data_IF_499554412013
#
_entry.id   IF_499554412013
#
_cell.length_a   1.000
_cell.length_b   1.000
_cell.length_c   1.000
_cell.angle_alpha   90.00
_cell.angle_beta   90.00
_cell.angle_gamma   90.00
#
_symmetry.space_group_name_H-M   'P 1'
#
loop_
_entity.id
_entity.type
_entity.pdbx_description
1 polymer ?
#
# COMPACT_ATOMS: atom_id res chain seq x y z
N UNK A 1 57.26 14.23 55.49
CA UNK A 1 58.69 14.21 56.20
C UNK A 1 59.38 13.63 54.55
N UNK A 2 60.41 14.43 54.18
CA UNK A 2 61.68 13.66 53.05
C UNK A 2 60.88 12.88 52.00
N UNK A 3 61.25 13.03 50.58
CA UNK A 3 62.36 13.73 49.83
C UNK A 3 62.05 14.20 48.62
N UNK A 4 62.71 14.91 47.96
CA UNK A 4 63.58 15.28 47.21
C UNK A 4 64.18 14.11 46.23
N UNK A 5 63.80 14.03 44.96
CA UNK A 5 65.20 14.22 43.68
C UNK A 5 64.41 14.03 42.46
N UNK A 6 65.32 14.45 40.91
CA UNK A 6 66.29 15.50 40.50
C UNK A 6 66.14 15.39 39.13
N UNK A 7 65.41 16.15 38.32
CA UNK A 7 65.98 17.16 37.60
C UNK A 7 66.82 16.55 36.77
N UNK A 8 66.61 16.54 35.01
CA UNK A 8 67.94 17.10 34.31
C UNK A 8 67.36 17.73 33.19
N UNK A 9 68.63 18.79 32.34
CA UNK A 9 68.40 19.87 31.80
C UNK A 9 68.92 20.40 30.81
N UNK A 10 68.21 21.34 29.92
CA UNK A 10 68.85 22.19 28.93
C UNK A 10 67.16 22.55 27.61
N UNK A 11 67.20 23.37 27.95
CA UNK A 11 67.22 24.82 27.29
C UNK A 11 67.87 24.62 26.05
N UNK A 12 66.97 25.68 24.72
CA UNK A 12 66.86 26.91 24.70
C UNK A 12 66.12 27.27 23.29
N UNK A 13 65.54 28.46 23.41
CA UNK A 13 65.54 29.29 21.79
C UNK A 13 63.61 29.13 22.17
N UNK A 14 62.90 30.20 22.41
CA UNK A 14 63.07 31.77 22.06
C UNK A 14 62.88 32.24 20.66
N UNK A 15 62.04 32.90 19.69
CA UNK A 15 61.59 34.22 19.61
C UNK A 15 60.34 33.67 18.83
N UNK A 16 59.00 34.33 18.55
CA UNK A 16 58.83 35.71 18.58
C UNK A 16 56.79 35.69 18.86
N UNK A 17 56.12 36.76 18.89
CA UNK A 17 54.78 37.35 19.04
C UNK A 17 53.83 37.56 17.72
N UNK A 18 52.62 37.23 17.81
CA UNK A 18 51.47 38.58 17.82
C UNK A 18 50.18 37.75 16.93
N UNK A 19 48.74 38.28 17.68
CA UNK A 19 48.30 39.03 18.74
C UNK A 19 46.90 38.90 18.23
N UNK A 20 45.67 39.29 19.10
CA UNK A 20 44.58 39.75 19.16
C UNK A 20 43.55 37.83 18.74
N UNK A 21 42.79 37.85 19.37
CA UNK A 21 41.25 38.49 20.49
C UNK A 21 40.26 39.00 20.11
N UNK A 22 39.85 38.21 20.14
CA UNK A 22 38.56 39.25 21.25
C UNK A 22 36.93 38.41 21.42
N UNK A 23 36.35 37.41 21.87
CA UNK A 23 35.84 37.93 23.10
C UNK A 23 33.96 38.57 22.52
N UNK A 24 32.93 37.97 23.04
CA UNK A 24 32.16 37.27 24.25
C UNK A 24 30.93 36.78 23.66
N UNK A 25 30.77 35.93 24.63
CA UNK A 25 29.71 35.29 25.70
C UNK A 25 27.95 35.73 25.31
N UNK A 26 27.19 35.11 25.75
CA UNK A 26 26.11 35.12 25.37
C UNK A 26 25.00 33.90 26.38
N UNK A 27 24.37 34.13 27.19
CA UNK A 27 23.45 33.16 28.01
C UNK A 27 22.74 32.30 27.12
N UNK A 28 22.57 31.05 28.11
CA UNK A 28 21.36 30.00 27.57
C UNK A 28 20.12 30.80 28.15
N UNK A 29 19.29 30.10 27.71
CA UNK A 29 17.77 29.38 28.01
C UNK A 29 16.74 29.52 27.26
N UNK A 30 16.20 28.80 27.14
CA UNK A 30 14.79 28.39 26.21
C UNK A 30 14.50 26.92 25.63
N UNK A 31 14.09 25.80 25.89
CA UNK A 31 13.71 24.78 24.94
C UNK A 31 12.45 24.65 24.50
N UNK A 32 12.83 25.29 23.15
CA UNK A 32 11.55 25.14 22.26
C UNK A 32 11.89 24.35 21.42
N UNK A 33 11.36 23.22 21.28
CA UNK A 33 11.42 22.12 20.38
C UNK A 33 10.75 22.14 18.78
N UNK A 34 12.05 22.57 18.03
CA UNK A 34 11.99 22.70 16.69
C UNK A 34 11.70 21.07 16.16
N UNK A 35 10.44 20.90 15.49
CA UNK A 35 10.58 19.62 14.36
C UNK A 35 10.99 19.70 13.24
N UNK A 36 12.17 18.88 13.24
CA UNK A 36 13.57 18.16 12.68
C UNK A 36 12.57 18.22 10.79
N UNK A 37 12.96 18.57 10.00
CA UNK A 37 12.82 18.93 8.80
C UNK A 37 13.86 18.12 7.37
N UNK A 38 14.18 16.61 7.82
CA UNK A 38 15.05 15.87 6.65
C UNK A 38 14.04 15.72 5.33
N UNK A 39 14.25 15.89 4.48
CA UNK A 39 13.48 15.08 3.22
C UNK A 39 13.63 13.58 3.31
N UNK A 40 14.41 12.73 4.37
CA UNK A 40 13.44 11.74 4.08
C UNK A 40 11.84 11.57 5.21
N UNK A 41 12.04 12.24 6.65
CA UNK A 41 10.85 12.67 6.93
C UNK A 41 9.62 12.76 6.43
N UNK A 42 9.83 14.32 5.00
CA UNK A 42 9.17 14.68 4.40
C UNK A 42 8.56 13.58 3.33
N UNK A 43 9.49 12.67 2.77
CA UNK A 43 9.31 11.81 1.78
C UNK A 43 8.06 10.80 2.62
N UNK A 44 8.25 9.92 4.09
CA UNK A 44 7.42 9.48 4.92
C UNK A 44 6.02 10.52 5.14
N UNK A 45 6.16 11.16 5.43
CA UNK A 45 4.90 12.04 5.73
C UNK A 45 4.18 12.08 4.10
N UNK A 46 4.21 12.13 3.26
CA UNK A 46 3.78 11.83 2.13
C UNK A 46 3.38 10.56 1.56
N UNK A 47 4.67 9.46 1.18
CA UNK A 47 4.84 8.24 0.76
C UNK A 47 4.25 7.29 2.36
N UNK A 48 3.59 7.63 3.47
CA UNK A 48 3.36 7.15 4.92
C UNK A 48 2.77 5.82 4.81
N UNK A 49 1.54 5.76 3.72
CA UNK A 49 0.46 4.57 3.22
C UNK A 49 1.48 3.24 2.37
N UNK A 50 2.72 3.73 1.64
CA UNK A 50 3.63 2.87 1.33
C UNK A 50 4.34 2.24 2.20
N UNK A 51 5.11 3.49 3.07
CA UNK A 51 5.81 3.22 4.22
C UNK A 51 5.42 1.73 5.08
N UNK A 52 4.31 2.57 5.67
CA UNK A 52 3.27 1.62 6.79
C UNK A 52 2.85 -0.02 6.49
N UNK A 53 2.27 -0.11 4.79
CA UNK A 53 1.99 -1.39 4.43
C UNK A 53 3.86 -2.07 3.86
N UNK A 54 4.72 -1.53 3.61
CA UNK A 54 5.69 -2.28 3.40
C UNK A 54 6.63 -2.75 4.87
N UNK A 55 6.35 -1.75 6.01
CA UNK A 55 6.27 -1.82 7.44
C UNK A 55 5.60 -2.63 8.01
N UNK A 56 4.54 -3.32 7.68
CA UNK A 56 3.46 -4.17 7.89
C UNK A 56 3.88 -5.47 7.35
N UNK A 57 5.28 -5.62 7.24
CA UNK A 57 5.71 -6.80 5.95
C UNK A 57 6.63 -7.59 7.28
N UNK A 58 6.47 -9.08 7.58
CA UNK A 58 7.27 -9.89 8.61
C UNK A 58 8.67 -9.41 8.67
N UNK A 59 9.35 -9.55 7.31
CA UNK A 59 10.36 -9.45 7.69
C UNK A 59 10.80 -8.35 7.12
N UNK A 60 11.07 -6.89 7.29
CA UNK A 60 11.46 -5.31 7.46
C UNK A 60 13.04 -5.05 7.03
N UNK A 61 13.07 -4.40 5.59
CA UNK A 61 14.32 -4.41 5.84
C UNK A 61 14.89 -2.95 6.83
N UNK A 62 16.12 -3.12 6.98
CA UNK A 62 16.44 -2.45 7.87
C UNK A 62 16.33 -0.71 7.95
N UNK A 63 17.39 -0.03 6.36
CA UNK A 63 17.16 1.63 6.14
C UNK A 63 15.68 1.76 5.89
N UNK A 64 14.57 1.08 5.50
CA UNK A 64 13.16 1.19 4.81
C UNK A 64 12.26 1.42 6.28
N UNK A 65 12.91 0.40 7.93
CA UNK A 65 12.40 0.73 9.02
C UNK A 65 12.84 2.03 9.51
N UNK A 66 14.09 2.42 9.47
CA UNK A 66 14.40 3.79 9.87
C UNK A 66 14.11 5.25 8.88
N UNK A 67 12.98 4.78 8.01
CA UNK A 67 12.94 5.79 6.78
C UNK A 67 13.84 6.64 5.56
N UNK A 68 14.84 5.90 5.76
CA UNK A 68 15.73 6.43 4.73
C UNK A 68 15.68 6.25 3.85
N UNK A 69 14.49 6.73 2.49
CA UNK A 69 14.05 6.52 2.03
C UNK A 69 14.81 7.00 0.61
N UNK A 70 15.37 8.13 0.71
CA UNK A 70 16.05 8.79 -0.46
C UNK A 70 17.26 8.09 -0.90
N UNK A 71 18.05 7.36 0.32
CA UNK A 71 19.46 6.29 -0.17
C UNK A 71 18.94 5.35 -1.08
N UNK A 72 17.92 4.80 -0.98
CA UNK A 72 17.49 3.89 -2.45
C UNK A 72 16.68 4.36 -3.64
N UNK A 73 16.05 5.36 -3.44
CA UNK A 73 14.85 6.18 -3.79
C UNK A 73 15.34 7.23 -4.69
N UNK A 74 15.89 8.42 -4.30
CA UNK A 74 16.54 9.55 -5.36
C UNK A 74 17.36 9.73 -6.07
N UNK A 75 17.66 10.63 -7.22
CA UNK A 75 18.92 10.96 -7.92
C UNK A 75 19.54 11.69 -6.91
N UNK A 76 21.33 11.35 -6.53
CA UNK A 76 21.67 12.59 -5.64
C UNK A 76 21.35 12.77 -4.35
N UNK A 77 20.92 11.47 -3.37
CA UNK A 77 21.32 11.97 -2.29
C UNK A 77 22.01 10.69 -1.41
N UNK A 78 23.61 11.17 -1.54
CA UNK A 78 24.33 10.45 -1.00
C UNK A 78 24.06 11.00 0.45
N UNK A 79 24.44 9.96 1.82
CA UNK A 79 24.18 10.83 2.93
C UNK A 79 25.47 11.79 3.40
N UNK A 80 26.11 12.23 2.66
CA UNK A 80 27.36 13.04 3.13
C UNK A 80 27.17 14.66 2.60
N UNK A 81 25.83 15.04 1.77
CA UNK A 81 26.57 16.24 1.17
C UNK A 81 25.08 17.10 1.08
N UNK A 82 25.23 18.37 1.72
CA UNK A 82 23.79 19.43 1.71
C UNK A 82 23.93 19.96 0.55
N UNK A 83 22.96 21.06 0.49
CA UNK A 83 22.49 21.68 -0.68
C UNK A 83 23.34 22.22 -2.05
N UNK A 84 22.76 22.14 -3.11
CA UNK A 84 23.04 23.85 -3.93
C UNK A 84 21.98 24.02 -5.03
N UNK A 85 21.66 25.13 -5.36
CA UNK A 85 20.48 25.64 -6.24
C UNK A 85 21.01 26.35 -7.43
N UNK A 86 19.56 26.42 -8.24
CA UNK A 86 19.31 26.89 -9.72
C UNK A 86 20.03 26.19 -11.09
N UNK A 87 19.38 26.70 -11.98
CA UNK A 87 18.37 27.45 -12.65
C UNK A 87 17.97 26.76 -13.87
N UNK A 88 16.63 27.70 -14.28
CA UNK A 88 15.79 26.57 -15.75
C UNK A 88 16.22 27.03 -16.64
N UNK A 89 15.59 25.86 -17.80
CA UNK A 89 15.44 26.21 -19.03
C UNK A 89 14.35 25.70 -19.76
N UNK A 90 12.97 26.09 -20.77
CA UNK A 90 12.73 26.49 -21.80
C UNK A 90 11.43 24.81 -22.26
N UNK A 91 10.11 25.46 -22.45
CA UNK A 91 9.27 24.46 -22.73
C UNK A 91 9.11 24.49 -24.31
N UNK A 92 8.31 23.11 -23.98
CA UNK A 92 7.75 23.14 -25.58
C UNK A 92 6.52 22.40 -25.64
N UNK A 93 5.60 22.63 -26.50
CA UNK A 93 3.75 22.33 -26.53
C UNK A 93 3.39 20.72 -27.07
N UNK A 94 3.26 19.65 -26.45
CA UNK A 94 2.23 18.81 -26.84
C UNK A 94 0.87 18.12 -26.18
N UNK A 95 -0.11 18.16 -27.40
CA UNK A 95 -0.95 17.78 -26.78
C UNK A 95 -1.31 16.62 -25.75
N UNK A 96 -2.38 17.14 -24.46
CA UNK A 96 -1.98 16.04 -23.40
C UNK A 96 -3.33 15.53 -23.55
N UNK A 97 -3.09 13.87 -23.95
CA UNK A 97 -3.97 12.75 -23.51
C UNK A 97 -4.18 12.83 -22.29
N UNK A 98 -5.79 12.95 -21.75
CA UNK A 98 -5.47 12.40 -20.79
C UNK A 98 -5.42 11.16 -19.99
N UNK A 99 -4.66 11.74 -18.35
CA UNK A 99 -4.48 10.64 -18.02
C UNK A 99 -4.99 10.33 -16.93
N UNK A 100 -5.46 8.79 -16.49
CA UNK A 100 -6.59 8.77 -15.28
C UNK A 100 -5.88 7.77 -13.70
N UNK A 101 -5.90 8.12 -13.20
CA UNK A 101 -5.78 7.54 -12.00
C UNK A 101 -7.01 6.60 -11.37
N UNK A 102 -6.94 5.54 -11.02
CA UNK A 102 -7.68 4.44 -10.83
C UNK A 102 -7.68 4.26 -9.51
N UNK A 103 -8.72 4.42 -8.24
CA UNK A 103 -8.38 4.66 -6.76
C UNK A 103 -9.55 3.47 -6.48
N UNK A 104 -10.28 2.54 -6.61
CA UNK A 104 -11.30 1.33 -5.98
C UNK A 104 -11.07 0.72 -7.15
N UNK A 105 -11.36 -0.30 -7.15
CA UNK A 105 -12.00 -1.45 -7.96
C UNK A 105 -13.11 -2.85 -6.55
N UNK A 106 -14.07 -2.73 -7.27
CA UNK A 106 -14.39 -4.04 -6.84
C UNK A 106 -14.34 -5.30 -7.51
N UNK A 107 -13.89 -6.26 -7.23
CA UNK A 107 -13.30 -7.62 -7.65
C UNK A 107 -14.72 -8.51 -7.72
N UNK A 108 -15.53 -8.36 -6.94
CA UNK A 108 -16.54 -9.37 -7.29
C UNK A 108 -17.35 -8.71 -7.84
N UNK A 109 -18.45 -9.48 -9.13
CA UNK A 109 -19.33 -8.69 -10.14
C UNK A 109 -21.03 -8.80 -9.23
N UNK A 110 -21.25 -7.82 -8.59
CA UNK A 110 -22.71 -7.25 -8.16
C UNK A 110 -23.58 -6.06 -9.19
N UNK A 111 -24.56 -6.05 -8.67
CA UNK A 111 -25.92 -5.13 -9.44
C UNK A 111 -25.72 -3.73 -8.86
N UNK A 112 -25.02 -3.71 -7.44
CA UNK A 112 -25.33 -2.69 -6.93
C UNK A 112 -23.78 -2.62 -6.02
N UNK A 113 -23.19 -1.64 -5.93
CA UNK A 113 -22.09 -0.90 -5.64
C UNK A 113 -21.64 0.63 -4.63
N UNK A 114 -21.52 0.49 -3.75
CA UNK A 114 -21.47 1.34 -3.01
C UNK A 114 -19.94 2.01 -2.61
N UNK A 115 -19.71 3.43 -2.94
CA UNK A 115 -18.14 4.12 -2.97
C UNK A 115 -17.92 5.10 -2.12
N UNK A 116 -17.45 5.17 -1.34
CA UNK A 116 -17.23 6.30 -0.34
C UNK A 116 -15.87 6.87 -0.70
N UNK A 117 -15.95 8.06 -1.00
CA UNK A 117 -14.71 8.70 -1.85
C UNK A 117 -14.79 10.48 -1.22
N UNK A 118 -13.25 10.05 -0.64
CA UNK A 118 -12.75 11.64 -0.02
C UNK A 118 -13.43 12.65 -0.91
N UNK A 119 -13.25 13.76 -0.44
CA UNK A 119 -13.66 14.96 -1.60
C UNK A 119 -12.31 15.41 -1.98
N UNK A 120 -10.93 15.10 -1.09
CA UNK A 120 -9.76 15.82 -1.36
C UNK A 120 -9.04 14.38 -2.82
N UNK A 121 -9.62 13.81 -2.71
CA UNK A 121 -9.15 13.30 -3.90
C UNK A 121 -9.79 13.10 -5.16
N UNK A 122 -10.67 14.22 -5.45
CA UNK A 122 -11.82 14.18 -6.82
C UNK A 122 -11.59 15.38 -7.12
N UNK A 123 -11.35 15.75 -8.09
CA UNK A 123 -12.08 17.36 -9.06
C UNK A 123 -13.18 17.47 -9.08
N UNK A 124 -13.98 18.03 -10.39
CA UNK A 124 -15.22 17.82 -10.86
C UNK A 124 -15.68 17.00 -11.49
N UNK A 125 -14.46 16.00 -11.92
CA UNK A 125 -15.18 14.98 -12.81
C UNK A 125 -14.70 13.36 -11.98
N UNK A 126 -15.16 12.67 -12.00
CA UNK A 126 -15.40 11.05 -11.42
C UNK A 126 -15.08 10.21 -13.31
N UNK A 127 -14.30 9.43 -12.99
CA UNK A 127 -14.41 8.46 -14.11
C UNK A 127 -14.64 6.81 -13.88
N UNK A 128 -15.90 6.76 -14.20
CA UNK A 128 -16.32 5.69 -13.59
C UNK A 128 -15.88 4.06 -15.13
N UNK A 129 -15.25 3.06 -14.87
CA UNK A 129 -14.69 2.10 -15.81
C UNK A 129 -16.23 0.60 -15.09
N UNK A 130 -17.04 0.73 -15.94
CA UNK A 130 -17.68 -0.66 -16.16
C UNK A 130 -17.36 -1.48 -16.95
N UNK A 131 -16.97 -2.76 -16.26
CA UNK A 131 -16.52 -3.64 -17.45
C UNK A 131 -17.64 -5.32 -16.80
N UNK A 132 -18.43 -5.38 -17.74
CA UNK A 132 -19.50 -6.63 -18.04
C UNK A 132 -18.24 -7.71 -19.19
N UNK A 133 -18.50 -9.71 -18.07
CA UNK A 133 -17.51 -10.30 -18.56
C UNK A 133 -17.32 -10.55 -19.70
N UNK A 134 -18.13 -10.41 -21.12
CA UNK A 134 -17.68 -10.25 -22.38
C UNK A 134 -17.38 -9.06 -22.63
N UNK A 135 -17.50 -7.76 -22.50
CA UNK A 135 -17.20 -6.42 -23.02
C UNK A 135 -16.35 -5.72 -22.50
N UNK A 136 -15.55 -4.79 -23.61
CA UNK A 136 -14.69 -4.09 -23.88
C UNK A 136 -15.27 -3.33 -22.42
N UNK A 137 -14.75 -2.98 -21.48
CA UNK A 137 -14.96 -2.08 -20.57
C UNK A 137 -15.70 -0.33 -20.78
N UNK A 138 -17.09 0.18 -20.39
CA UNK A 138 -17.55 1.15 -20.62
C UNK A 138 -16.95 2.07 -20.03
N UNK A 139 -16.36 3.57 -20.13
CA UNK A 139 -16.38 4.75 -19.26
C UNK A 139 -17.43 5.66 -19.06
N UNK A 140 -17.87 5.48 -18.32
CA UNK A 140 -19.02 6.86 -17.89
C UNK A 140 -18.27 7.81 -17.46
N UNK A 141 -18.13 9.37 -17.53
CA UNK A 141 -18.06 10.44 -16.87
C UNK A 141 -18.94 10.84 -16.23
N UNK A 142 -18.87 10.85 -14.42
CA UNK A 142 -19.85 11.50 -13.32
C UNK A 142 -19.60 12.71 -13.00
N UNK A 143 -20.38 14.19 -13.29
CA UNK A 143 -19.93 15.21 -13.13
C UNK A 143 -20.19 15.30 -11.42
N UNK A 144 -19.29 15.65 -10.69
CA UNK A 144 -19.45 16.04 -9.22
C UNK A 144 -19.83 17.34 -9.17
N UNK A 145 -21.13 17.93 -8.34
CA UNK A 145 -21.43 19.18 -7.63
C UNK A 145 -21.23 19.18 -6.60
N UNK A 146 -20.55 20.36 -5.81
CA UNK A 146 -20.25 20.56 -4.73
C UNK A 146 -20.86 19.82 -3.67
N UNK A 147 -20.20 19.56 -2.82
CA UNK A 147 -20.75 18.36 -1.70
C UNK A 147 -21.72 19.18 -1.19
N UNK A 148 -21.96 20.16 -0.72
CA UNK A 148 -22.65 20.69 0.22
C UNK A 148 -24.37 21.38 -0.41
N UNK A 149 -24.34 20.67 -1.73
CA UNK A 149 -25.08 20.57 -2.40
C UNK A 149 -26.29 18.97 -2.61
N UNK A 150 -25.18 18.23 -2.00
CA UNK A 150 -25.93 16.96 -1.96
C UNK A 150 -26.58 16.58 -0.68
N UNK A 151 -27.34 15.39 -1.00
CA UNK A 151 -28.60 15.31 0.47
C UNK A 151 -27.38 14.40 1.29
N UNK A 152 -27.25 14.96 2.53
CA UNK A 152 -26.89 14.62 3.83
C UNK A 152 -26.76 13.00 4.54
N UNK A 153 -26.67 12.11 3.93
CA UNK A 153 -26.72 10.86 5.11
C UNK A 153 -26.46 10.99 6.42
N UNK A 154 -27.75 10.75 7.12
CA UNK A 154 -27.61 10.45 9.07
C UNK A 154 -27.36 9.37 9.38
N UNK A 155 -26.44 9.52 10.12
CA UNK A 155 -26.43 8.75 11.52
C UNK A 155 -27.30 8.51 12.39
N UNK A 156 -27.95 7.41 12.33
CA UNK A 156 -29.09 6.70 13.16
C UNK A 156 -28.19 5.79 14.78
N UNK A 157 -27.04 5.89 14.61
CA UNK A 157 -26.37 5.75 15.48
C UNK A 157 -26.57 3.57 15.85
N UNK A 158 -26.88 3.49 14.88
CA UNK A 158 -27.34 2.01 15.14
C UNK A 158 -26.49 1.03 13.78
N UNK A 159 -26.00 0.21 14.38
CA UNK A 159 -24.79 -0.71 13.58
C UNK A 159 -25.65 -1.80 12.33
N UNK A 160 -25.11 -1.89 11.57
CA UNK A 160 -25.68 -2.85 10.57
C UNK A 160 -26.80 -4.11 10.89
N UNK A 161 -28.18 -3.85 10.82
CA UNK A 161 -28.65 -5.47 10.77
C UNK A 161 -27.93 -6.49 10.29
N UNK A 162 -27.45 -7.83 10.58
CA UNK A 162 -26.61 -8.99 10.04
C UNK A 162 -27.78 -9.66 10.42
N UNK A 163 -28.06 -10.46 9.07
CA UNK A 163 -28.54 -11.46 8.90
C UNK A 163 -27.88 -12.70 7.38
N UNK A 164 -28.77 -13.97 8.25
CA UNK A 164 -28.75 -14.89 6.76
C UNK A 164 -27.22 -15.32 7.06
N UNK A 165 -26.44 -15.53 8.11
CA UNK A 165 -25.41 -15.36 8.37
C UNK A 165 -24.76 -17.47 7.98
N UNK A 166 -24.48 -17.70 7.43
CA UNK A 166 -24.08 -19.10 7.05
C UNK A 166 -22.87 -19.31 6.29
N UNK A 167 -22.44 -20.74 6.72
CA UNK A 167 -21.35 -21.63 6.37
C UNK A 167 -21.73 -21.99 4.58
N UNK A 168 -21.12 -21.49 3.51
CA UNK A 168 -21.59 -22.12 2.29
C UNK A 168 -21.14 -23.01 1.59
N UNK A 169 -19.56 -23.15 2.49
CA UNK A 169 -18.82 -24.75 1.78
C UNK A 169 -17.45 -24.54 1.77
N UNK A 170 -16.66 -25.47 1.39
CA UNK A 170 -15.29 -25.61 1.64
C UNK A 170 -14.23 -24.84 -0.08
N UNK A 171 -13.39 -24.83 -0.09
CA UNK A 171 -12.85 -24.62 -1.25
C UNK A 171 -11.60 -25.11 -1.07
N UNK A 172 -10.98 -26.50 -1.70
CA UNK A 172 -9.38 -26.99 -1.52
C UNK A 172 -8.71 -26.33 -3.14
N UNK A 173 -7.97 -25.62 -2.39
CA UNK A 173 -6.41 -24.86 -3.14
C UNK A 173 -5.52 -25.79 -2.66
N UNK A 174 -4.30 -25.10 -2.73
CA UNK A 174 -3.00 -24.94 -1.91
C UNK A 174 -3.06 -25.33 -0.30
N UNK A 175 -4.36 -24.71 0.25
CA UNK A 175 -4.73 -24.93 1.41
C UNK A 175 -5.94 -25.31 1.33
N UNK A 176 -6.91 -25.83 2.63
CA UNK A 176 -8.08 -26.27 2.52
C UNK A 176 -8.83 -24.51 3.57
N UNK A 177 -9.92 -24.06 2.57
CA UNK A 177 -10.35 -23.09 2.87
C UNK A 177 -11.91 -23.15 3.12
N UNK A 178 -12.53 -22.51 4.25
CA UNK A 178 -14.05 -22.34 4.42
C UNK A 178 -14.40 -20.66 3.93
N UNK A 179 -15.84 -20.96 3.03
CA UNK A 179 -15.88 -19.38 3.34
C UNK A 179 -17.36 -19.51 4.12
N UNK A 180 -17.92 -17.88 4.35
CA UNK A 180 -18.36 -17.57 5.25
C UNK A 180 -18.96 -16.32 4.61
N UNK A 181 -20.37 -16.83 4.34
CA UNK A 181 -21.61 -15.55 3.75
C UNK A 181 -22.72 -14.94 4.83
N UNK A 182 -22.94 -13.57 5.00
CA UNK A 182 -24.36 -13.32 5.26
C UNK A 182 -24.22 -11.87 4.65
N UNK A 183 -25.57 -11.03 5.01
CA UNK A 183 -26.01 -10.14 4.78
C UNK A 183 -26.35 -9.08 5.66
N UNK A 184 -26.22 -7.83 5.18
CA UNK A 184 -26.65 -6.82 5.86
C UNK A 184 -27.60 -5.51 5.55
N UNK A 185 -28.41 -5.08 6.37
CA UNK A 185 -29.70 -4.30 5.55
C UNK A 185 -29.17 -2.65 5.37
N UNK A 186 -28.09 -2.48 6.07
CA UNK A 186 -27.03 -0.88 4.61
C UNK A 186 -25.90 -1.84 4.75
N UNK A 187 -25.45 -0.88 3.35
CA UNK A 187 -24.05 -1.00 3.10
C UNK A 187 -23.17 -0.35 4.08
N UNK A 188 -21.95 -2.23 4.43
CA UNK A 188 -20.87 -2.08 5.22
C UNK A 188 -19.74 -2.85 4.63
N UNK A 189 -18.97 -2.64 5.38
CA UNK A 189 -17.53 -3.32 5.32
C UNK A 189 -17.23 -4.56 6.30
N UNK A 190 -16.40 -5.78 6.16
CA UNK A 190 -16.63 -7.10 6.54
C UNK A 190 -15.68 -7.97 7.42
N UNK A 191 -15.69 -8.42 8.60
CA UNK A 191 -14.93 -9.66 9.51
C UNK A 191 -15.22 -10.78 10.11
N UNK A 192 -14.61 -11.61 9.66
CA UNK A 192 -14.90 -12.65 10.26
C UNK A 192 -14.12 -13.03 11.79
N UNK A 193 -14.66 -13.33 12.60
CA UNK A 193 -13.58 -14.31 13.90
C UNK A 193 -13.66 -15.45 13.94
N UNK A 194 -13.26 -16.45 14.48
CA UNK A 194 -13.44 -17.81 13.87
C UNK A 194 -12.26 -18.41 14.92
N UNK A 195 -12.48 -19.76 15.35
CA UNK A 195 -11.67 -20.54 16.27
C UNK A 195 -12.19 -22.15 16.28
N UNK A 196 -11.55 -22.87 16.85
CA UNK A 196 -11.49 -24.11 17.43
C UNK A 196 -12.45 -24.57 18.99
N UNK A 197 -11.41 -23.58 20.10
CA UNK A 197 -12.17 -23.26 21.33
C UNK A 197 -13.28 -22.37 21.21
N UNK A 198 -12.92 -21.16 20.76
CA UNK A 198 -13.61 -19.97 20.82
C UNK A 198 -13.53 -19.14 19.35
N UNK A 199 -14.88 -18.59 18.51
CA UNK A 199 -14.88 -17.68 18.21
C UNK A 199 -13.72 -16.22 17.41
N UNK A 200 -13.26 -16.10 19.11
CA UNK A 200 -12.49 -14.97 18.89
C UNK A 200 -11.14 -15.55 18.81
N UNK A 201 -10.59 -16.41 18.51
CA UNK A 201 -9.21 -16.70 18.55
C UNK A 201 -8.16 -16.57 17.14
N UNK A 202 -9.12 -16.74 15.88
CA UNK A 202 -8.05 -15.81 15.37
C UNK A 202 -9.47 -15.05 13.67
N UNK A 203 -8.50 -14.33 13.70
CA UNK A 203 -9.60 -12.84 12.71
C UNK A 203 -9.25 -12.72 11.30
N UNK A 204 -9.80 -12.97 10.10
CA UNK A 204 -9.50 -12.40 9.15
C UNK A 204 -9.19 -11.18 8.74
N UNK A 205 -8.35 -10.08 7.72
CA UNK A 205 -8.15 -9.04 7.13
C UNK A 205 -9.68 -8.31 7.76
N UNK A 206 -9.85 -7.37 7.97
CA UNK A 206 -11.58 -6.30 7.63
C UNK A 206 -11.20 -5.96 6.31
N UNK A 207 -12.50 -6.16 5.20
CA UNK A 207 -13.16 -5.85 3.88
C UNK A 207 -13.95 -4.43 4.23
N UNK A 208 -12.60 -3.56 3.51
CA UNK A 208 -13.11 -2.20 3.50
C UNK A 208 -14.46 -2.11 2.29
N UNK A 209 -14.51 -3.09 1.71
CA UNK A 209 -15.67 -2.70 0.39
C UNK A 209 -16.84 -2.50 1.54
N UNK A 210 -17.73 -1.89 0.97
CA UNK A 210 -18.92 -1.53 1.23
C UNK A 210 -19.85 -2.23 0.20
N UNK A 211 -20.96 -3.08 0.91
CA UNK A 211 -21.62 -4.17 0.34
C UNK A 211 -22.85 -4.32 1.11
N UNK A 212 -24.10 -4.67 1.10
CA UNK A 212 -24.70 -5.72 1.70
C UNK A 212 -24.95 -6.89 1.41
N UNK A 213 -23.76 -7.24 0.36
CA UNK A 213 -23.64 -9.05 0.62
C UNK A 213 -22.59 -9.38 0.93
N UNK A 214 -21.82 -9.90 1.49
CA UNK A 214 -20.85 -10.34 2.42
C UNK A 214 -20.39 -11.54 2.12
N UNK A 215 -19.04 -11.97 1.56
CA UNK A 215 -18.44 -13.13 1.40
C UNK A 215 -16.74 -13.30 2.00
N UNK A 216 -16.46 -14.01 3.05
CA UNK A 216 -15.31 -14.11 3.73
C UNK A 216 -15.03 -15.72 3.20
N UNK A 217 -13.54 -15.55 3.02
CA UNK A 217 -12.42 -17.00 3.03
C UNK A 217 -11.61 -17.20 4.24
N UNK A 218 -12.18 -17.86 5.09
CA UNK A 218 -10.83 -18.35 6.03
C UNK A 218 -10.02 -19.56 5.57
N UNK A 219 -8.89 -19.04 5.97
CA UNK A 219 -7.26 -20.07 5.21
C UNK A 219 -6.18 -19.56 5.88
N UNK A 220 -5.62 -20.90 5.85
CA UNK A 220 -5.44 -21.82 6.14
C UNK A 220 -7.28 -22.50 7.19
N UNK A 221 -8.04 -23.57 6.85
CA UNK A 221 -8.46 -24.61 7.85
C UNK A 221 -7.87 -25.82 7.71
N UNK A 222 -8.29 -26.28 9.12
CA UNK A 222 -7.88 -27.75 9.20
C UNK A 222 -8.61 -28.63 9.45
N UNK A 223 -8.85 -29.85 8.51
CA UNK A 223 -9.30 -30.68 7.99
C UNK A 223 -9.75 -31.62 9.55
N UNK A 224 -11.02 -32.09 9.79
CA UNK A 224 -11.49 -32.66 11.02
C UNK A 224 -12.21 -32.02 11.87
N UNK A 225 -12.32 -30.97 12.25
CA UNK A 225 -12.53 -29.91 12.80
C UNK A 225 -14.18 -29.12 12.85
N UNK A 226 -14.41 -29.49 13.83
CA UNK A 226 -15.69 -28.13 13.94
C UNK A 226 -14.93 -26.78 14.50
N UNK A 227 -15.82 -25.95 13.77
CA UNK A 227 -15.11 -24.16 14.05
C UNK A 227 -16.34 -23.14 14.57
N UNK A 228 -16.51 -22.96 15.23
CA UNK A 228 -17.16 -21.47 16.06
C UNK A 228 -16.82 -20.16 14.67
N UNK A 229 -17.64 -19.41 14.71
CA UNK A 229 -17.66 -17.95 14.16
C UNK A 229 -18.02 -17.06 14.20
N UNK A 230 -18.18 -15.99 14.23
CA UNK A 230 -18.92 -15.06 14.32
C UNK A 230 -18.67 -13.97 13.43
N UNK A 231 -19.58 -12.88 12.97
CA UNK A 231 -19.14 -12.16 11.82
C UNK A 231 -19.02 -11.07 12.41
N UNK A 232 -18.71 -9.88 12.16
CA UNK A 232 -18.87 -8.31 12.80
C UNK A 232 -18.83 -7.43 11.20
N UNK A 233 -19.71 -6.54 11.27
CA UNK A 233 -19.67 -5.67 10.13
C UNK A 233 -19.63 -4.21 10.76
N UNK A 234 -19.38 -3.17 10.02
CA UNK A 234 -19.11 -2.02 10.16
C UNK A 234 -19.45 -1.15 9.08
N UNK A 235 -20.59 -0.20 9.54
CA UNK A 235 -21.07 0.77 8.43
C UNK A 235 -20.56 1.50 7.94
N UNK A 236 -21.06 2.48 6.85
CA UNK A 236 -20.19 4.05 6.62
C UNK A 236 -20.31 5.06 7.55
N UNK A 237 -20.53 4.91 8.52
CA UNK A 237 -20.61 6.06 9.90
C UNK A 237 -19.84 5.13 10.99
N UNK A 238 -19.65 4.01 10.73
CA UNK A 238 -18.50 3.57 11.84
C UNK A 238 -18.96 2.93 12.82
N UNK A 239 -20.65 2.67 12.93
CA UNK A 239 -21.39 1.55 13.76
C UNK A 239 -21.14 0.27 13.19
N UNK A 240 -21.24 -0.39 14.73
CA UNK A 240 -20.19 -1.99 14.68
C UNK A 240 -21.66 -2.97 15.48
N UNK A 241 -21.73 -3.90 14.32
CA UNK A 241 -22.49 -4.76 14.76
C UNK A 241 -21.97 -6.04 14.72
N UNK A 242 -22.29 -7.21 15.93
CA UNK A 242 -21.59 -8.22 16.07
C UNK A 242 -22.52 -9.41 15.81
N UNK A 243 -22.02 -10.69 14.76
CA UNK A 243 -23.54 -11.59 15.26
C UNK A 243 -23.53 -12.58 16.04
N UNK A 244 -24.33 -13.37 16.49
CA UNK A 244 -24.04 -14.70 17.37
C UNK A 244 -23.27 -15.37 16.80
N UNK A 245 -22.41 -16.71 18.25
CA UNK A 245 -21.80 -17.66 17.18
C UNK A 245 -22.40 -18.45 16.55
N UNK A 246 -22.05 -18.79 15.25
CA UNK A 246 -21.84 -20.04 14.45
C UNK A 246 -21.20 -21.03 14.14
N UNK A 247 -21.42 -22.26 13.67
CA UNK A 247 -20.74 -23.22 13.73
C UNK A 247 -20.30 -24.09 12.33
N UNK A 248 -19.27 -24.78 12.13
CA UNK A 248 -19.49 -25.14 10.86
C UNK A 248 -18.38 -26.19 11.20
N UNK A 249 -17.85 -27.76 10.16
CA UNK A 249 -17.59 -29.00 10.31
C UNK A 249 -16.85 -28.86 9.05
N UNK A 250 -15.55 -29.08 9.08
CA UNK A 250 -14.67 -29.77 7.86
C UNK A 250 -14.90 -31.08 7.54
N UNK A 251 -15.64 -31.80 8.07
CA UNK A 251 -15.82 -32.82 7.88
C UNK A 251 -16.70 -33.83 6.80
N UNK A 252 -17.90 -32.61 6.05
CA UNK A 252 -18.97 -32.37 5.29
C UNK A 252 -18.49 -31.78 4.49
N UNK A 253 -18.49 -32.83 3.34
CA UNK A 253 -17.40 -31.93 2.04
C UNK A 253 -18.67 -32.05 0.78
N UNK A 254 -19.26 -30.46 1.82
CA UNK A 254 -19.18 -29.28 0.30
C UNK A 254 -18.86 -28.79 -0.10
N UNK A 255 -17.77 -29.24 -1.09
CA UNK A 255 -16.74 -28.26 -1.57
C UNK A 255 -17.44 -27.97 -2.83
N UNK A 256 -17.30 -26.28 -2.55
CA UNK A 256 -18.16 -25.60 -3.29
C UNK A 256 -17.26 -25.56 -4.83
N UNK A 257 -17.48 -26.08 -6.14
CA UNK A 257 -17.09 -26.31 -7.40
C UNK A 257 -16.31 -24.59 -7.48
N UNK A 258 -15.36 -24.70 -8.80
CA UNK A 258 -14.56 -23.61 -8.84
C UNK A 258 -15.62 -23.31 -9.98
N UNK A 259 -16.19 -22.13 -8.97
CA UNK A 259 -17.50 -21.34 -10.04
C UNK A 259 -16.44 -20.17 -10.59
N UNK A 260 -15.98 -20.71 -12.28
CA UNK A 260 -15.99 -20.01 -13.13
C UNK A 260 -17.45 -19.08 -12.87
N UNK A 261 -17.22 -18.06 -13.31
CA UNK A 261 -18.85 -17.09 -12.92
C UNK A 261 -19.72 -17.29 -14.38
N UNK A 262 -20.41 -18.16 -14.31
CA UNK A 262 -21.26 -18.32 -15.26
C UNK A 262 -23.13 -17.95 -15.37
N UNK A 263 -22.89 -16.64 -15.21
CA UNK A 263 -24.35 -15.90 -15.76
C UNK A 263 -23.89 -14.88 -16.70
N UNK A 264 -24.02 -15.17 -17.80
CA UNK A 264 -23.67 -13.78 -18.71
C UNK A 264 -24.99 -13.53 -19.47
N UNK A 265 -25.37 -12.30 -18.88
CA UNK A 265 -26.65 -11.85 -19.76
C UNK A 265 -25.46 -10.59 -21.14
N UNK A 266 -26.24 -11.03 -22.35
CA UNK A 266 -25.40 -10.37 -23.49
C UNK A 266 -25.99 -9.21 -24.03
N UNK A 267 -25.25 -7.80 -23.03
CA UNK A 267 -25.43 -6.67 -23.26
C UNK A 267 -24.10 -5.74 -22.45
N UNK A 268 -24.30 -4.20 -23.57
CA UNK A 268 -23.50 -3.36 -22.68
C UNK A 268 -24.53 -3.08 -21.44
N UNK A 269 -23.44 -3.03 -20.17
CA UNK A 269 -24.07 -2.66 -19.12
C UNK A 269 -24.83 -1.15 -19.09
N UNK A 270 -26.04 -1.10 -18.35
CA UNK A 270 -26.93 0.29 -18.54
C UNK A 270 -26.74 0.43 -16.57
N UNK A 271 -26.31 1.36 -16.05
CA UNK A 271 -26.22 1.43 -14.62
C UNK A 271 -27.04 3.05 -14.44
N UNK A 272 -27.45 3.38 -13.17
CA UNK A 272 -28.31 4.21 -12.94
C UNK A 272 -26.99 4.43 -11.14
N UNK A 273 -27.42 6.10 -11.32
CA UNK A 273 -26.38 6.31 -9.53
C UNK A 273 -27.08 7.28 -9.11
N UNK A 274 -26.83 7.61 -7.81
CA UNK A 274 -26.61 8.46 -7.35
C UNK A 274 -25.86 9.04 -6.32
N UNK A 275 -25.81 10.24 -5.69
CA UNK A 275 -24.78 11.03 -4.87
C UNK A 275 -25.54 11.42 -3.77
N UNK A 276 -25.04 11.34 -2.56
CA UNK A 276 -24.91 11.55 -1.41
C UNK A 276 -23.66 12.01 -0.45
N UNK A 277 -23.99 13.03 0.52
CA UNK A 277 -22.66 13.26 1.17
C UNK A 277 -22.70 12.34 2.24
N UNK A 278 -21.31 11.80 3.08
CA UNK A 278 -21.33 11.17 4.64
C UNK A 278 -19.99 11.52 4.87
N UNK A 279 -20.02 12.47 5.98
CA UNK A 279 -18.86 12.71 6.92
C UNK A 279 -17.90 13.51 6.05
N UNK A 280 -18.32 14.61 5.08
CA UNK A 280 -17.57 15.56 3.95
C UNK A 280 -16.55 14.39 3.26
N UNK A 281 -16.98 13.26 2.72
CA UNK A 281 -17.11 12.67 1.49
C UNK A 281 -18.18 12.87 0.17
N UNK A 282 -17.91 12.11 -0.63
CA UNK A 282 -19.04 11.72 -1.45
C UNK A 282 -19.50 10.18 -1.76
N UNK A 283 -20.72 9.95 -1.07
CA UNK A 283 -21.15 8.82 -1.03
C UNK A 283 -21.43 8.59 -2.88
N UNK A 284 -21.06 7.66 -3.33
CA UNK A 284 -21.87 7.38 -4.48
C UNK A 284 -22.25 5.54 -4.55
N UNK A 285 -23.77 5.46 -5.09
CA UNK A 285 -24.59 4.25 -4.87
C UNK A 285 -24.47 4.24 -6.49
N UNK A 286 -24.24 3.46 -7.21
CA UNK A 286 -24.20 2.85 -8.11
C UNK A 286 -25.44 1.67 -8.60
N UNK A 287 -26.18 1.37 -9.40
CA UNK A 287 -26.61 0.63 -10.23
C UNK A 287 -26.37 -0.15 -11.44
N UNK A 288 -26.38 -1.75 -11.60
CA UNK A 288 -26.15 -2.19 -12.53
C UNK A 288 -27.49 -3.05 -13.08
N UNK A 289 -27.90 -3.06 -14.25
CA UNK A 289 -28.72 -3.92 -14.98
C UNK A 289 -28.67 -5.65 -14.77
N UNK A 290 -27.24 -5.75 -14.66
CA UNK A 290 -26.71 -6.87 -14.73
C UNK A 290 -25.63 -7.02 -13.52
N UNK A 291 -24.73 -8.11 -13.56
CA UNK A 291 -23.72 -8.03 -12.35
C UNK A 291 -22.91 -7.70 -13.34
N UNK A 292 -21.73 -6.52 -12.48
CA UNK A 292 -20.37 -5.83 -13.30
C UNK A 292 -19.65 -5.91 -12.36
N UNK A 293 -18.45 -6.06 -12.97
CA UNK A 293 -17.18 -5.21 -12.43
C UNK A 293 -16.90 -3.65 -12.60
N UNK A 294 -16.22 -2.95 -11.59
CA UNK A 294 -16.85 -1.82 -11.22
C UNK A 294 -15.58 -0.89 -10.66
N UNK A 295 -14.62 -0.38 -11.74
CA UNK A 295 -13.51 0.88 -11.01
C UNK A 295 -13.80 1.80 -10.98
N UNK A 296 -13.47 2.80 -9.66
CA UNK A 296 -13.67 3.99 -10.13
C UNK A 296 -12.24 4.64 -10.39
N UNK A 297 -12.13 5.93 -10.93
CA UNK A 297 -10.38 6.64 -11.42
C UNK A 297 -10.99 8.22 -11.32
N UNK A 298 -10.49 8.88 -11.80
CA UNK A 298 -9.96 10.26 -11.37
C UNK A 298 -9.11 10.92 -12.20
N UNK A 299 -9.08 11.97 -12.82
CA UNK A 299 -8.19 12.92 -13.52
C UNK A 299 -6.88 12.49 -13.13
N UNK A 300 -5.91 11.50 -13.38
CA UNK A 300 -4.51 12.06 -13.18
C UNK A 300 -3.42 13.18 -13.68
N UNK A 301 -4.17 13.87 -12.36
CA UNK A 301 -3.01 15.27 -12.57
C UNK A 301 -1.94 14.73 -12.61
N UNK A 302 -1.25 14.43 -13.67
CA UNK A 302 0.29 14.69 -14.19
C UNK A 302 0.29 16.02 -13.46
N UNK A 303 1.72 15.85 -12.99
CA UNK A 303 2.04 16.85 -11.99
C UNK A 303 2.03 18.31 -13.16
N UNK A 304 1.24 19.78 -12.65
CA UNK A 304 1.01 20.76 -12.38
C UNK A 304 2.81 20.53 -11.57
N UNK A 305 3.74 20.77 -11.79
CA UNK A 305 4.79 21.32 -10.88
C UNK A 305 3.64 21.64 -9.35
N UNK A 306 4.09 20.63 -8.26
CA UNK A 306 3.38 21.35 -7.25
C UNK A 306 3.83 22.62 -6.92
N UNK A 307 3.10 23.84 -6.75
CA UNK A 307 2.69 25.11 -6.73
C UNK A 307 1.62 25.14 -5.57
N UNK A 308 1.86 24.67 -4.11
CA UNK A 308 1.71 24.91 -3.48
C UNK A 308 1.97 25.84 -2.85
N UNK A 309 0.65 27.30 -3.27
CA UNK A 309 0.79 28.67 -3.40
C UNK A 309 0.23 28.62 -1.53
N UNK A 310 0.98 29.18 -0.46
CA UNK A 310 0.41 29.37 0.25
C UNK A 310 0.68 30.81 1.03
N UNK A 311 -0.36 32.15 1.42
CA UNK A 311 0.06 32.96 2.11
C UNK A 311 0.73 32.97 3.48
N UNK A 312 1.38 33.39 3.82
CA UNK A 312 1.47 33.73 5.51
C UNK A 312 1.00 34.96 5.77
N UNK A 313 1.17 35.17 7.29
CA UNK A 313 0.58 36.10 8.33
C UNK A 313 0.29 37.83 7.43
N UNK A 314 1.69 37.84 6.54
CA UNK A 314 1.48 38.91 6.06
C UNK A 314 0.84 39.30 4.73
N UNK A 315 0.39 38.16 4.12
CA UNK A 315 -0.64 38.64 2.71
C UNK A 315 0.27 37.14 1.44
N UNK A 316 1.82 37.30 1.75
CA UNK A 316 1.97 36.82 0.74
C UNK A 316 2.51 35.57 -0.11
N UNK A 317 1.88 34.69 -0.84
CA UNK A 317 1.92 33.74 -1.31
C UNK A 317 3.54 32.51 -2.09
N UNK A 318 3.74 31.71 -1.49
CA UNK A 318 4.68 30.93 -1.68
C UNK A 318 4.67 28.77 -1.96
N UNK A 319 5.31 28.90 -2.97
CA UNK A 319 5.39 27.56 -4.30
C UNK A 319 6.16 25.96 -3.80
N UNK A 320 5.62 24.69 -3.46
CA UNK A 320 6.42 23.87 -3.83
C UNK A 320 6.21 22.38 -4.39
N UNK A 321 7.45 22.11 -5.77
CA UNK A 321 7.63 21.04 -6.42
C UNK A 321 8.46 19.44 -5.50
N UNK A 322 8.00 18.62 -6.24
CA UNK A 322 8.47 17.11 -5.78
C UNK A 322 9.63 16.65 -6.69
N UNK A 323 10.54 16.00 -5.81
CA UNK A 323 12.24 15.58 -6.84
C UNK A 323 12.05 13.99 -7.64
N UNK A 324 13.33 14.05 -8.16
CA UNK A 324 13.59 13.36 -9.12
C UNK A 324 14.03 11.75 -8.85
N UNK A 325 13.45 10.77 -9.06
CA UNK A 325 13.91 9.57 -8.65
C UNK A 325 14.73 8.58 -9.62
N UNK A 326 14.96 7.14 -8.69
CA UNK A 326 16.49 6.46 -9.30
C UNK A 326 15.42 5.30 -10.56
N UNK A 327 15.97 4.84 -11.67
CA UNK A 327 15.70 3.55 -12.38
C UNK A 327 15.31 2.57 -11.82
N UNK A 328 14.09 1.58 -12.81
CA UNK A 328 13.88 0.49 -12.26
C UNK A 328 14.94 -0.65 -12.08
N UNK A 329 15.89 -0.50 -12.78
CA UNK A 329 17.12 -1.61 -12.73
C UNK A 329 18.49 -1.15 -11.88
N UNK A 330 18.57 0.19 -11.34
CA UNK A 330 19.59 0.64 -10.06
C UNK A 330 18.94 -0.17 -8.70
N UNK A 331 17.74 0.35 -8.25
CA UNK A 331 16.84 -0.17 -7.41
C UNK A 331 16.51 -1.92 -7.26
N UNK A 332 16.70 -2.15 -8.02
CA UNK A 332 16.75 -3.64 -8.46
C UNK A 332 17.44 -4.67 -8.25
N UNK A 333 19.20 -3.59 -8.53
CA UNK A 333 20.65 -4.79 -8.34
C UNK A 333 21.54 -3.91 -7.30
N UNK A 334 21.54 -3.15 -8.11
CA UNK A 334 23.30 -2.07 -7.80
C UNK A 334 23.03 -1.80 -6.33
N UNK A 335 21.61 -0.81 -6.10
CA UNK A 335 21.93 -0.22 -4.58
C UNK A 335 21.81 -1.76 -3.69
N UNK A 336 21.48 -2.63 -4.25
CA UNK A 336 21.41 -3.74 -3.08
C UNK A 336 23.07 -4.26 -2.16
N UNK A 337 23.93 -4.11 -3.41
CA UNK A 337 25.59 -4.50 -3.38
C UNK A 337 26.16 -3.55 -2.35
N UNK A 338 26.01 -2.52 -2.20
CA UNK A 338 26.76 -1.69 -1.51
C UNK A 338 26.58 -1.68 -0.02
N UNK A 339 26.04 -2.12 0.60
CA UNK A 339 25.32 -2.70 1.83
C UNK A 339 25.40 -4.61 1.60
N UNK A 340 25.45 -5.16 0.88
CA UNK A 340 25.45 -7.05 1.09
C UNK A 340 26.76 -7.58 0.42
N UNK A 341 27.72 -7.03 0.79
CA UNK A 341 29.14 -6.96 -0.70
C UNK A 341 29.63 -8.33 0.21
N UNK A 342 29.42 -8.73 1.03
CA UNK A 342 29.72 -10.24 1.54
C UNK A 342 29.24 -11.73 1.22
N UNK A 343 27.87 -11.07 0.69
CA UNK A 343 26.66 -12.36 0.53
C UNK A 343 27.20 -13.00 -1.09
N UNK A 344 28.18 -12.63 -1.52
CA UNK A 344 28.59 -13.18 -3.52
C UNK A 344 29.10 -14.30 -2.86
N UNK A 345 30.12 -14.56 -1.60
CA UNK A 345 30.67 -15.82 -0.99
C UNK A 345 29.75 -17.05 -0.65
N UNK A 346 28.97 -17.26 -1.68
CA UNK A 346 28.09 -18.60 -0.89
C UNK A 346 26.76 -18.52 -1.76
N UNK A 347 26.30 -17.62 -2.21
CA UNK A 347 24.90 -17.63 -2.83
C UNK A 347 24.81 -18.60 -3.95
N UNK A 348 24.01 -19.78 -3.59
CA UNK A 348 23.39 -20.82 -4.55
C UNK A 348 22.97 -20.75 -5.83
N UNK A 349 22.76 -19.19 -6.39
CA UNK A 349 21.91 -19.62 -7.54
C UNK A 349 22.06 -17.75 -8.32
N UNK A 350 22.35 -17.51 -9.55
CA UNK A 350 22.66 -16.59 -10.64
C UNK A 350 21.36 -15.27 -10.44
N UNK A 351 21.84 -14.34 -10.68
CA UNK A 351 21.38 -12.71 -10.62
C UNK A 351 21.89 -12.14 -11.13
N UNK A 352 21.08 -11.08 -12.32
CA UNK A 352 21.25 -10.28 -13.60
C UNK A 352 21.80 -11.14 -14.64
N UNK A 353 21.02 -12.52 -14.62
CA UNK A 353 21.18 -13.27 -15.97
C UNK A 353 20.09 -13.66 -16.38
N UNK A 354 19.75 -13.81 -18.02
CA UNK A 354 18.63 -13.95 -18.46
C UNK A 354 18.36 -15.66 -18.15
N UNK A 355 17.25 -16.02 -18.20
CA UNK A 355 16.67 -17.31 -18.24
C UNK A 355 17.55 -18.31 -19.13
N UNK A 356 17.32 -19.79 -18.76
CA UNK A 356 18.04 -20.52 -20.14
C UNK A 356 17.05 -20.91 -20.91
N UNK A 357 17.65 -21.10 -22.24
CA UNK A 357 17.04 -21.57 -23.27
C UNK A 357 15.78 -22.81 -22.86
N UNK A 358 14.68 -22.32 -23.33
CA UNK A 358 13.83 -23.62 -22.62
C UNK A 358 13.33 -22.93 -21.74
N UNK A 359 13.60 -22.53 -20.77
CA UNK A 359 13.23 -22.02 -19.40
C UNK A 359 11.91 -20.54 -19.42
N UNK A 360 10.84 -20.90 -19.37
CA UNK A 360 9.83 -20.43 -18.93
C UNK A 360 9.45 -19.75 -17.67
N UNK A 361 10.35 -18.03 -17.39
CA UNK A 361 9.45 -17.49 -15.78
C UNK A 361 8.46 -17.19 -16.03
N UNK A 362 7.44 -17.53 -15.16
CA UNK A 362 6.44 -16.89 -14.25
C UNK A 362 6.18 -15.43 -14.48
N UNK A 363 5.02 -14.45 -15.01
CA UNK A 363 5.06 -13.17 -15.02
C UNK A 363 4.72 -12.56 -13.53
N UNK A 364 4.74 -13.54 -12.50
CA UNK A 364 5.11 -13.01 -11.10
C UNK A 364 6.41 -12.73 -10.63
N UNK A 365 7.23 -13.08 -11.24
CA UNK A 365 8.63 -12.99 -10.83
C UNK A 365 9.20 -11.94 -11.85
N UNK A 366 9.38 -10.55 -11.12
CA UNK A 366 9.60 -9.08 -11.86
C UNK A 366 11.12 -9.46 -12.37
N UNK A 367 10.98 -9.83 -13.70
CA UNK A 367 12.22 -9.33 -14.65
C UNK A 367 12.16 -8.13 -15.21
N UNK A 368 13.65 -7.71 -15.55
CA UNK A 368 13.59 -6.24 -16.28
C UNK A 368 13.38 -6.23 -17.35
N UNK A 369 12.66 -5.12 -17.99
CA UNK A 369 11.75 -4.70 -19.04
C UNK A 369 12.71 -5.80 -20.74
N UNK A 370 13.68 -5.84 -20.11
CA UNK A 370 14.80 -7.16 -21.25
C UNK A 370 15.06 -8.48 -21.16
N UNK A 371 14.25 -8.66 -19.97
CA UNK A 371 13.83 -10.38 -19.58
C UNK A 371 15.08 -10.96 -18.46
N UNK A 372 16.01 -9.99 -18.00
CA UNK A 372 16.96 -10.37 -16.74
C UNK A 372 16.44 -10.68 -15.51
N UNK A 373 16.41 -11.96 -15.16
CA UNK A 373 16.33 -12.35 -13.59
C UNK A 373 17.37 -10.96 -12.75
N UNK A 374 16.81 -10.63 -11.06
CA UNK A 374 17.32 -10.23 -10.44
C UNK A 374 17.51 -10.40 -9.38
N UNK A 375 17.83 -9.84 -8.64
CA UNK A 375 17.55 -10.10 -6.58
C UNK A 375 16.21 -9.96 -6.20
N UNK A 376 15.38 -8.73 -6.94
CA UNK A 376 14.35 -8.42 -7.02
C UNK A 376 13.01 -9.46 -7.59
N UNK A 377 13.34 -10.47 -8.34
CA UNK A 377 12.63 -11.34 -9.36
C UNK A 377 12.79 -12.38 -8.34
N UNK A 378 13.52 -12.67 -6.98
CA UNK A 378 13.36 -13.65 -6.01
C UNK A 378 13.33 -13.04 -4.55
N UNK A 379 13.04 -11.66 -4.35
CA UNK A 379 13.66 -10.83 -3.28
C UNK A 379 12.71 -9.53 -2.92
N UNK A 380 11.63 -9.21 -1.50
CA UNK A 380 11.42 -7.65 -1.88
C UNK A 380 12.02 -7.03 -0.95
N UNK A 381 12.38 -5.46 -1.00
CA UNK A 381 13.63 -4.92 -0.93
C UNK A 381 12.95 -4.38 0.20
N UNK A 382 11.64 -3.72 0.35
CA UNK A 382 11.59 -3.20 1.40
C UNK A 382 10.62 -4.03 2.78
N UNK A 383 10.24 -5.07 2.58
CA UNK A 383 9.79 -6.30 3.15
C UNK A 383 9.27 -6.66 2.41
N UNK A 384 8.73 -8.81 2.94
CA UNK A 384 8.19 -9.36 2.67
C UNK A 384 7.77 -10.38 3.77
N UNK A 385 6.62 -10.75 3.75
CA UNK A 385 6.27 -11.70 4.87
C UNK A 385 7.06 -13.15 4.65
N UNK A 386 7.81 -13.81 4.31
CA UNK A 386 8.82 -14.78 3.93
C UNK A 386 9.83 -14.58 4.35
N UNK A 387 10.29 -15.53 4.94
CA UNK A 387 12.10 -15.43 5.91
C UNK A 387 12.76 -15.45 4.40
N UNK A 388 13.85 -14.55 4.53
CA UNK A 388 14.64 -13.57 4.10
C UNK A 388 14.54 -12.37 2.77
N UNK A 389 13.26 -12.44 2.89
CA UNK A 389 12.39 -11.76 2.52
C UNK A 389 11.87 -11.71 0.98
N UNK A 390 11.80 -13.08 1.12
CA UNK A 390 11.66 -13.72 -0.63
C UNK A 390 9.99 -13.43 -0.97
N UNK A 391 9.97 -13.58 -2.59
CA UNK A 391 8.35 -13.46 -3.30
C UNK A 391 7.56 -14.45 -3.04
N UNK A 392 8.26 -15.89 -2.73
CA UNK A 392 7.57 -17.26 -2.63
C UNK A 392 7.64 -17.59 -1.08
N UNK A 393 6.80 -18.67 -0.92
CA UNK A 393 6.61 -18.97 0.60
C UNK A 393 7.23 -20.05 0.99
N UNK A 394 8.18 -20.40 0.27
CA UNK A 394 9.11 -21.19 0.79
C UNK A 394 10.34 -21.63 -0.57
N UNK A 395 11.33 -22.32 -0.27
CA UNK A 395 12.74 -22.30 -1.03
C UNK A 395 12.50 -23.58 -2.17
N UNK A 396 11.50 -24.87 -1.83
CA UNK A 396 10.60 -25.19 -3.08
C UNK A 396 9.71 -24.53 -4.04
N UNK A 397 9.40 -23.88 -3.30
CA UNK A 397 8.24 -22.96 -3.97
C UNK A 397 8.74 -22.02 -4.95
N UNK A 398 10.00 -21.37 -4.51
CA UNK A 398 10.68 -20.60 -5.32
C UNK A 398 11.60 -20.81 -6.69
N UNK A 399 11.80 -22.79 -6.40
CA UNK A 399 12.92 -22.74 -7.28
C UNK A 399 11.80 -24.06 -8.28
N UNK A 400 10.88 -24.47 -8.00
CA UNK A 400 9.62 -25.12 -8.83
C UNK A 400 8.88 -23.87 -9.62
N UNK A 401 9.29 -23.22 -9.60
CA UNK A 401 8.41 -22.04 -9.96
C UNK A 401 8.85 -21.52 -11.33
N UNK A 402 10.40 -22.15 -11.47
CA UNK A 402 11.00 -21.65 -12.76
C UNK A 402 11.54 -23.11 -13.25
N UNK A 403 11.89 -23.94 -13.07
CA UNK A 403 11.81 -25.51 -13.05
C UNK A 403 11.11 -26.46 -12.77
N UNK A 404 10.00 -26.77 -13.97
CA UNK A 404 8.49 -27.13 -13.88
C UNK A 404 9.48 -28.91 -14.10
N UNK A 405 10.39 -29.27 -14.32
CA UNK A 405 10.89 -30.73 -15.26
C UNK A 405 11.45 -31.05 -13.96
N UNK A 406 11.27 -30.93 -12.93
CA UNK A 406 11.51 -32.00 -11.54
C UNK A 406 10.74 -31.77 -11.03
N UNK A 407 10.16 -33.11 -10.70
CA UNK A 407 9.21 -34.13 -9.64
C UNK A 407 10.05 -34.44 -8.49
#
# INVERSE_FOLDING_TARGET
MHSLTCFSMRQLFLITTMLCTFFLAGNATGIAATADGSSDSECVRCHEKMVNRANMKRYIHKPFREKKCTICHLVGKDPSQEETQQPAAKRSKQKTKESIRWISRHFDPSRVHWFLIPASQVDDTLFLQVAGDQHKATRIQIPLPPISKLPVLKDDHQGPHIENVSFIGLQRGVFLSAIIQWHTDRPAGGQVLYGIQSPDENKTPFDPILTTEHRMRLSPVLPGKKYQYTVVSIDVFGNVSKSGPHFFSTDKTYILPRTDSDETTGGKPRIQYSLSSVNGNYFLHVIADQPTFMTIGVRRNLHKNAVITTKDATGKEKTFRHPPMKSRAEVSMTVCKSCHASYWEGATHPVGVRPRNGMRIPKEYPVLADGRITCMSCHQFHGSNYEARVIRPSKKALCIGCHKNYD
#
